data_IF_206320290561
#
_entry.id   IF_206320290561
#
_cell.length_a   1.000
_cell.length_b   1.000
_cell.length_c   1.000
_cell.angle_alpha   90.00
_cell.angle_beta   90.00
_cell.angle_gamma   90.00
#
_symmetry.space_group_name_H-M   'P 1'
#
loop_
_entity.id
_entity.type
_entity.pdbx_description
1 polymer ?
#
# COMPACT_ATOMS: atom_id res chain seq x y z
N UNK A 1 -24.18 -22.29 34.58
CA UNK A 1 -23.16 -21.67 34.12
C UNK A 1 -22.91 -21.93 32.45
N UNK A 2 -23.52 -21.46 31.75
CA UNK A 2 -23.15 -21.72 30.41
C UNK A 2 -22.04 -21.78 29.51
N UNK A 3 -21.70 -22.84 28.48
CA UNK A 3 -20.83 -23.36 28.09
C UNK A 3 -20.45 -22.49 26.95
N UNK A 4 -18.43 -22.63 27.17
CA UNK A 4 -17.67 -21.62 26.44
C UNK A 4 -17.91 -21.73 24.80
N UNK A 5 -19.01 -22.99 24.30
CA UNK A 5 -18.71 -23.14 22.89
C UNK A 5 -20.04 -21.99 22.03
N UNK A 6 -20.38 -21.23 22.66
CA UNK A 6 -21.41 -20.26 21.42
C UNK A 6 -20.89 -19.22 21.66
N UNK A 7 -19.23 -19.06 21.48
CA UNK A 7 -18.94 -17.71 21.16
C UNK A 7 -17.80 -17.63 19.96
N UNK A 8 -18.93 -18.53 19.18
CA UNK A 8 -17.67 -18.61 18.16
C UNK A 8 -18.54 -18.37 16.70
N UNK A 9 -19.66 -17.84 16.56
CA UNK A 9 -20.95 -17.96 15.73
C UNK A 9 -20.97 -16.12 15.84
N UNK A 10 -19.89 -15.43 15.81
CA UNK A 10 -20.56 -13.70 15.69
C UNK A 10 -19.13 -12.96 15.11
N UNK A 11 -18.21 -13.68 14.01
CA UNK A 11 -17.42 -12.88 13.95
C UNK A 11 -17.56 -12.19 11.99
N UNK A 12 -17.84 -10.92 11.63
CA UNK A 12 -18.00 -11.33 10.44
C UNK A 12 -16.93 -11.96 9.56
N UNK A 13 -17.45 -11.95 8.05
CA UNK A 13 -16.65 -12.92 7.28
C UNK A 13 -15.85 -12.06 6.54
N UNK A 14 -14.83 -10.73 6.53
CA UNK A 14 -14.39 -9.74 6.49
C UNK A 14 -12.36 -9.51 6.25
N UNK A 15 -12.39 -10.00 6.01
CA UNK A 15 -10.36 -9.71 5.74
C UNK A 15 -9.28 -10.48 5.60
N UNK A 16 -9.00 -11.63 4.81
CA UNK A 16 -8.09 -12.07 3.89
C UNK A 16 -6.71 -10.96 4.21
N UNK A 17 -6.67 -10.54 4.95
CA UNK A 17 -5.48 -9.31 4.31
C UNK A 17 -4.23 -9.32 5.45
N UNK A 18 -3.09 -10.13 4.59
CA UNK A 18 -1.93 -10.30 5.70
C UNK A 18 -0.57 -10.66 4.89
N UNK A 19 -0.61 -10.86 3.64
CA UNK A 19 0.56 -11.56 2.88
C UNK A 19 1.32 -10.02 2.28
N UNK A 20 1.58 -9.11 2.28
CA UNK A 20 2.06 -8.36 1.49
C UNK A 20 3.25 -7.25 2.09
N UNK A 21 3.19 -7.07 3.41
CA UNK A 21 4.28 -6.30 4.09
C UNK A 21 5.49 -6.11 4.50
N UNK A 22 5.94 -7.49 4.09
CA UNK A 22 7.05 -7.87 4.70
C UNK A 22 8.62 -6.96 3.95
N UNK A 23 8.31 -6.42 2.14
CA UNK A 23 9.37 -5.91 1.97
C UNK A 23 8.89 -4.15 2.44
N UNK A 24 8.24 -3.99 2.38
CA UNK A 24 7.74 -2.22 2.90
C UNK A 24 8.09 -1.51 4.08
N UNK A 25 8.06 -2.70 4.98
CA UNK A 25 8.36 -2.34 6.19
C UNK A 25 10.23 -2.05 6.05
N UNK A 26 11.03 -2.88 5.81
CA UNK A 26 12.50 -3.04 6.07
C UNK A 26 12.96 -1.36 5.17
N UNK A 27 12.04 -1.12 3.89
CA UNK A 27 12.36 0.01 2.89
C UNK A 27 12.11 1.09 4.07
N UNK A 28 10.80 1.49 4.53
CA UNK A 28 9.68 2.24 5.45
C UNK A 28 10.98 2.72 6.42
N UNK A 29 11.90 1.79 7.43
CA UNK A 29 12.75 1.92 8.45
C UNK A 29 13.98 2.61 7.84
N UNK A 30 14.89 2.20 6.39
CA UNK A 30 15.70 2.49 6.20
C UNK A 30 15.58 4.10 5.91
N UNK A 31 14.59 4.57 5.18
CA UNK A 31 14.03 5.78 4.56
C UNK A 31 13.71 6.84 6.26
N UNK A 32 13.52 6.16 6.81
CA UNK A 32 13.17 6.96 8.29
C UNK A 32 11.54 7.21 7.49
N UNK A 33 10.62 6.40 7.19
CA UNK A 33 9.33 6.67 6.91
C UNK A 33 8.55 5.58 7.82
N UNK A 34 7.14 6.20 8.30
CA UNK A 34 6.43 6.04 9.09
C UNK A 34 5.67 4.43 8.42
N UNK A 35 5.72 3.39 9.53
CA UNK A 35 5.55 2.04 8.40
C UNK A 35 4.08 1.93 8.22
N UNK A 36 3.07 2.74 8.56
CA UNK A 36 2.00 3.15 7.64
C UNK A 36 2.18 4.18 6.60
N UNK A 37 2.05 3.65 5.34
CA UNK A 37 2.18 4.05 3.96
C UNK A 37 1.49 5.35 3.84
N UNK A 38 -0.32 5.12 4.83
CA UNK A 38 -0.89 6.30 4.31
C UNK A 38 -0.63 7.72 5.05
N UNK A 39 0.57 7.54 6.08
CA UNK A 39 0.58 8.41 7.28
C UNK A 39 1.63 9.59 6.50
N UNK A 40 2.53 8.84 5.44
CA UNK A 40 3.46 9.46 5.41
C UNK A 40 3.26 10.70 4.25
N UNK A 41 4.03 12.18 4.23
CA UNK A 41 3.80 13.17 3.52
C UNK A 41 5.34 13.16 2.87
N UNK A 42 4.87 14.11 1.44
CA UNK A 42 6.12 14.44 1.14
C UNK A 42 7.23 15.22 1.37
N UNK A 43 6.97 15.63 2.68
CA UNK A 43 8.14 16.60 3.30
C UNK A 43 8.85 15.31 4.16
N UNK A 44 8.47 13.89 4.79
CA UNK A 44 9.12 13.05 5.23
C UNK A 44 10.40 12.72 5.43
N UNK A 45 10.80 12.82 3.56
CA UNK A 45 12.55 12.31 3.14
C UNK A 45 12.03 12.91 2.04
N UNK A 46 13.44 12.89 1.18
CA UNK A 46 13.93 12.90 -0.03
C UNK A 46 13.50 11.96 -1.50
N UNK A 47 12.28 11.65 -1.53
CA UNK A 47 11.60 11.22 -2.68
C UNK A 47 12.29 10.97 -3.89
N UNK A 48 12.21 11.77 -4.34
CA UNK A 48 13.37 12.37 -5.71
C UNK A 48 14.56 11.85 -6.21
N UNK A 49 15.32 12.05 -4.75
CA UNK A 49 16.85 11.35 -4.83
C UNK A 49 16.68 9.97 -5.05
N UNK A 50 18.17 9.41 -5.63
CA UNK A 50 18.50 8.36 -5.23
C UNK A 50 18.74 7.43 -3.58
N UNK A 51 18.20 6.89 -3.22
CA UNK A 51 18.38 6.41 -2.10
C UNK A 51 17.15 5.97 -1.35
N UNK A 52 16.82 5.01 -0.69
CA UNK A 52 16.04 4.37 0.35
C UNK A 52 14.18 4.30 0.17
N UNK A 53 14.55 5.90 0.65
CA UNK A 53 13.00 7.01 0.07
C UNK A 53 12.30 6.04 -1.22
N UNK A 54 13.41 6.64 -2.38
CA UNK A 54 12.62 6.37 -3.68
C UNK A 54 12.84 4.69 -3.87
N UNK A 55 13.45 3.85 -3.46
CA UNK A 55 12.74 2.30 -3.15
C UNK A 55 11.81 1.96 -2.61
N UNK A 56 11.52 2.59 -1.42
CA UNK A 56 10.07 2.60 -0.66
C UNK A 56 8.60 2.91 -1.54
N UNK A 57 9.15 4.06 -2.46
CA UNK A 57 8.16 4.55 -2.85
C UNK A 57 7.69 3.29 -3.84
N UNK A 58 8.77 3.18 -5.08
CA UNK A 58 8.90 1.61 -5.92
C UNK A 58 7.99 0.46 -5.36
N UNK A 59 8.31 0.02 -4.07
CA UNK A 59 7.37 -0.75 -2.86
C UNK A 59 6.02 -0.66 -2.98
N UNK A 60 5.72 0.92 -2.80
CA UNK A 60 4.16 0.95 -2.83
C UNK A 60 3.83 0.72 -4.04
N UNK A 61 4.08 1.32 -5.58
CA UNK A 61 3.68 0.98 -6.88
C UNK A 61 3.68 -0.49 -7.13
N UNK A 62 4.62 -0.90 -6.45
CA UNK A 62 4.68 -2.68 -7.09
C UNK A 62 3.72 -3.42 -5.76
N UNK A 63 3.40 -2.86 -4.55
CA UNK A 63 2.09 -3.29 -3.84
C UNK A 63 0.63 -2.59 -4.59
N UNK A 64 0.58 -1.50 -5.15
CA UNK A 64 -0.32 -1.81 -6.14
C UNK A 64 -1.41 -2.17 -7.17
N UNK A 65 0.15 -2.17 -7.84
CA UNK A 65 -0.35 -3.64 -9.38
C UNK A 65 -0.26 -5.04 -8.98
N UNK A 66 -0.07 -5.48 -7.11
CA UNK A 66 0.04 -6.57 -7.16
C UNK A 66 -1.68 -6.72 -6.34
N UNK A 67 -2.14 -5.29 -5.68
CA UNK A 67 -3.66 -5.26 -5.17
C UNK A 67 -4.83 -5.50 -5.97
N UNK A 68 -4.11 -4.41 -7.51
CA UNK A 68 -4.57 -4.43 -8.75
C UNK A 68 -4.64 -6.36 -9.42
N UNK A 69 -3.86 -6.75 -9.29
CA UNK A 69 -3.66 -8.32 -9.90
C UNK A 69 -4.86 -9.20 -8.89
N UNK A 70 -5.15 -9.16 -7.79
CA UNK A 70 -5.31 -9.78 -6.64
C UNK A 70 -7.31 -9.60 -6.67
N UNK A 71 -7.60 -8.41 -7.22
CA UNK A 71 -8.64 -7.82 -7.40
C UNK A 71 -8.87 -6.42 -5.82
N UNK A 72 -8.28 -6.69 -5.42
CA UNK A 72 -7.83 -5.73 -4.05
C UNK A 72 -8.13 -3.94 -4.57
N UNK A 73 -9.09 -3.89 -5.19
CA UNK A 73 -9.46 -2.23 -6.12
C UNK A 73 -9.16 -0.95 -5.16
N UNK A 74 -9.73 -1.43 -4.12
CA UNK A 74 -9.94 -0.04 -3.27
C UNK A 74 -8.33 -0.10 -2.46
N UNK A 75 -7.70 -0.80 -2.30
CA UNK A 75 -6.34 -1.05 -1.87
C UNK A 75 -5.28 -0.58 -2.87
N UNK A 76 -6.05 -1.07 -4.16
CA UNK A 76 -4.98 -0.09 -5.44
C UNK A 76 -4.82 1.48 -5.23
N UNK A 77 -6.14 1.69 -5.53
CA UNK A 77 -6.54 2.62 -5.60
C UNK A 77 -6.33 3.62 -4.54
N UNK A 78 -6.13 3.40 -3.21
CA UNK A 78 -5.55 4.43 -1.76
C UNK A 78 -3.90 4.54 -2.29
N UNK A 79 -3.48 3.30 -2.39
CA UNK A 79 -2.01 3.46 -3.04
C UNK A 79 -1.55 3.81 -3.63
N UNK A 80 -2.49 4.31 -5.31
CA UNK A 80 -1.99 5.26 -6.10
C UNK A 80 -2.37 6.77 -5.72
N UNK A 81 -3.19 6.81 -5.41
CA UNK A 81 -3.72 8.30 -4.49
C UNK A 81 -2.53 8.71 -3.60
N UNK A 82 -2.05 8.34 -2.76
CA UNK A 82 -0.69 8.40 -2.12
C UNK A 82 0.56 8.47 -2.63
N UNK A 83 0.60 7.37 -4.15
CA UNK A 83 1.95 7.91 -4.82
C UNK A 83 1.63 8.97 -5.35
N UNK A 84 0.39 9.83 -5.70
CA UNK A 84 0.18 11.35 -6.41
C UNK A 84 0.52 12.28 -5.25
N UNK A 85 0.07 11.88 -3.97
CA UNK A 85 0.28 12.75 -3.43
C UNK A 85 2.40 13.27 -2.69
N UNK A 86 2.34 12.11 -2.90
CA UNK A 86 3.76 11.91 -2.21
C UNK A 86 4.73 12.48 -4.21
N UNK A 87 4.25 11.99 -5.41
CA UNK A 87 5.23 12.24 -6.57
C UNK A 87 4.22 12.92 -7.92
N UNK A 88 3.42 14.05 -7.34
CA UNK A 88 2.58 14.25 -8.25
C UNK A 88 3.10 14.57 -9.73
N UNK A 89 3.90 15.02 -10.33
CA UNK A 89 4.75 14.65 -11.16
C UNK A 89 5.10 13.34 -12.09
N UNK A 90 4.65 11.90 -11.54
CA UNK A 90 4.76 10.81 -11.69
C UNK A 90 6.13 10.27 -12.46
N UNK A 91 7.53 10.91 -11.63
CA UNK A 91 8.99 10.36 -11.85
C UNK A 91 9.08 9.28 -11.44
N UNK A 92 8.11 8.13 -10.63
CA UNK A 92 7.96 6.77 -10.90
C UNK A 92 7.11 6.02 -12.01
N UNK A 93 6.20 6.78 -12.82
CA UNK A 93 5.54 6.34 -13.42
C UNK A 93 4.43 5.26 -12.62
N UNK A 94 3.81 5.38 -12.69
CA UNK A 94 2.64 4.89 -11.66
C UNK A 94 1.18 4.97 -11.87
N UNK A 95 1.42 5.88 -13.09
CA UNK A 95 0.39 6.83 -14.44
C UNK A 95 0.28 5.16 -15.21
N UNK A 96 1.19 4.16 -15.54
CA UNK A 96 0.81 3.06 -16.04
C UNK A 96 -0.29 2.02 -14.92
N UNK A 97 -0.19 2.29 -13.88
CA UNK A 97 -1.08 1.12 -12.88
C UNK A 97 -2.10 1.78 -12.45
N UNK A 98 -2.00 3.25 -12.23
CA UNK A 98 -3.45 3.78 -12.39
C UNK A 98 -4.44 3.70 -13.85
N UNK A 99 -4.21 3.70 -15.13
CA UNK A 99 -4.44 3.35 -15.65
C UNK A 99 -4.97 2.16 -15.83
N UNK A 100 -4.45 1.09 -15.68
CA UNK A 100 -5.09 0.13 -15.23
C UNK A 100 -5.86 -0.06 -14.87
N UNK A 101 -5.61 0.53 -13.29
CA UNK A 101 -6.68 0.34 -12.45
C UNK A 101 -8.06 0.78 -12.76
N UNK A 102 -8.09 1.80 -13.75
CA UNK A 102 -9.30 2.37 -14.73
C UNK A 102 -9.94 0.89 -15.54
N UNK A 103 -9.02 0.40 -16.34
CA UNK A 103 -9.80 -0.45 -17.59
C UNK A 103 -10.11 -1.49 -16.55
N UNK A 104 -9.67 -2.06 -15.58
CA UNK A 104 -9.59 -3.33 -14.50
C UNK A 104 -11.57 -3.53 -14.61
N UNK A 105 -12.70 -2.55 -15.12
CA UNK A 105 -13.92 -1.96 -14.72
C UNK A 105 -14.93 -3.30 -15.22
#
# INVERSE_FOLDING_TARGET
MPDQNDMCLLAPRTGRRRAAHLGPIAAAHAAGLNENWQMVQAGDANLHAPGPARFWLFTLKALAFIGLRRGERETATQLIAQLRQLDPADHLGFGVVEALLQRSV
#
